data_IF_563402273012
#
_entry.id   IF_563402273012
#
_cell.length_a   1.000
_cell.length_b   1.000
_cell.length_c   1.000
_cell.angle_alpha   90.00
_cell.angle_beta   90.00
_cell.angle_gamma   90.00
#
_symmetry.space_group_name_H-M   'P 1'
#
loop_
_entity.id
_entity.type
_entity.pdbx_description
1 polymer ?
#
# COMPACT_ATOMS: atom_id res chain seq x y z
N UNK A 1 47.85 -5.58 -26.49
CA UNK A 1 47.52 -6.64 -26.53
C UNK A 1 46.60 -7.05 -25.27
N UNK A 2 47.57 -6.73 -24.19
CA UNK A 2 46.83 -6.87 -23.03
C UNK A 2 45.58 -6.42 -22.44
N UNK A 3 45.71 -5.04 -22.97
CA UNK A 3 44.75 -3.77 -22.91
C UNK A 3 43.41 -4.30 -23.50
N UNK A 4 43.49 -4.86 -24.74
CA UNK A 4 42.54 -5.54 -25.69
C UNK A 4 41.57 -6.58 -24.24
N UNK A 5 42.61 -6.94 -24.01
CA UNK A 5 41.66 -8.36 -23.29
C UNK A 5 41.05 -8.36 -21.42
N UNK A 6 41.88 -6.97 -20.69
CA UNK A 6 41.56 -6.57 -19.69
C UNK A 6 40.03 -5.59 -19.77
N UNK A 7 40.36 -4.87 -21.00
CA UNK A 7 38.79 -3.70 -21.25
C UNK A 7 37.42 -4.85 -21.22
N UNK A 8 37.20 -5.69 -21.88
CA UNK A 8 35.89 -6.75 -21.92
C UNK A 8 35.51 -7.22 -20.03
N UNK A 9 37.12 -6.91 -19.53
CA UNK A 9 36.49 -7.49 -18.38
C UNK A 9 36.27 -6.74 -17.57
N UNK A 10 36.82 -5.49 -17.49
CA UNK A 10 36.35 -4.55 -16.69
C UNK A 10 34.84 -3.78 -17.25
N UNK A 11 35.01 -3.27 -18.39
CA UNK A 11 33.49 -3.05 -18.71
C UNK A 11 32.06 -4.11 -17.90
N UNK A 12 32.59 -5.16 -17.82
CA UNK A 12 31.54 -6.46 -17.58
C UNK A 12 31.81 -6.05 -15.91
N UNK A 13 32.51 -5.82 -15.38
CA UNK A 13 32.69 -5.59 -13.61
C UNK A 13 32.05 -4.19 -13.98
N UNK A 14 32.16 -3.31 -14.48
CA UNK A 14 31.04 -2.04 -14.04
C UNK A 14 29.96 -2.25 -14.70
N UNK A 15 29.51 -2.98 -15.90
CA UNK A 15 28.20 -3.53 -15.54
C UNK A 15 27.51 -3.75 -14.85
N UNK A 16 27.81 -4.77 -14.11
CA UNK A 16 27.43 -5.40 -12.91
C UNK A 16 27.65 -4.57 -11.82
N UNK A 17 28.54 -3.94 -11.81
CA UNK A 17 28.45 -3.16 -10.43
C UNK A 17 27.10 -1.86 -10.84
N UNK A 18 26.67 -1.06 -12.09
CA UNK A 18 25.79 -0.32 -12.13
C UNK A 18 24.66 -1.01 -12.25
N UNK A 19 24.53 -2.07 -12.54
CA UNK A 19 23.24 -3.70 -12.41
C UNK A 19 22.78 -3.39 -10.88
N UNK A 20 23.97 -3.93 -10.06
CA UNK A 20 23.49 -3.91 -8.57
C UNK A 20 23.39 -2.74 -8.04
N UNK A 21 23.35 -1.74 -8.33
CA UNK A 21 23.63 -0.34 -7.85
C UNK A 21 21.76 0.17 -8.29
N UNK A 22 21.43 0.22 -9.41
CA UNK A 22 20.20 0.44 -9.88
C UNK A 22 19.44 -0.78 -9.28
N UNK A 23 19.32 -1.46 -9.37
CA UNK A 23 18.71 -2.98 -8.78
C UNK A 23 18.86 -2.45 -6.65
N UNK A 24 19.86 -2.02 -6.27
CA UNK A 24 19.88 -1.22 -4.71
C UNK A 24 18.45 -0.13 -5.14
N UNK A 25 19.01 0.73 -5.55
CA UNK A 25 18.10 2.25 -6.18
C UNK A 25 16.29 1.89 -5.92
N UNK A 26 16.60 0.65 -7.09
CA UNK A 26 14.56 0.41 -7.10
C UNK A 26 14.07 -0.16 -5.90
N UNK A 27 14.88 -1.26 -5.61
CA UNK A 27 14.45 -1.52 -4.10
C UNK A 27 14.32 -0.58 -2.66
N UNK A 28 15.03 0.22 -2.89
CA UNK A 28 15.11 1.66 -1.67
C UNK A 28 13.81 2.02 -2.16
N UNK A 29 13.63 2.53 -3.46
CA UNK A 29 12.41 3.32 -3.93
C UNK A 29 11.29 2.56 -3.93
N UNK A 30 11.17 1.00 -4.09
CA UNK A 30 10.08 0.69 -3.86
C UNK A 30 9.50 0.31 -2.33
N UNK A 31 10.52 0.11 -1.46
CA UNK A 31 10.56 0.23 0.24
C UNK A 31 9.66 1.44 0.76
N UNK A 32 10.43 2.54 -0.15
CA UNK A 32 9.78 4.26 0.46
C UNK A 32 8.30 4.70 0.19
N UNK A 33 8.28 3.69 -1.36
CA UNK A 33 6.84 4.15 -1.75
C UNK A 33 5.46 2.93 -0.97
N UNK A 34 5.85 1.99 -0.48
CA UNK A 34 5.54 0.93 0.36
C UNK A 34 5.33 1.39 1.83
N UNK A 35 6.16 2.24 2.13
CA UNK A 35 6.50 3.10 3.40
C UNK A 35 4.89 3.81 3.70
N UNK A 36 5.44 4.87 2.68
CA UNK A 36 4.14 5.72 2.05
C UNK A 36 2.62 5.47 2.18
N UNK A 37 2.04 4.37 1.60
CA UNK A 37 1.38 3.86 1.40
C UNK A 37 0.59 3.39 2.46
N UNK A 38 1.40 2.42 3.26
CA UNK A 38 0.98 1.93 4.75
C UNK A 38 0.72 3.21 5.47
N UNK A 39 1.75 4.15 5.49
CA UNK A 39 1.39 4.83 5.99
C UNK A 39 -0.09 5.92 6.27
N UNK A 40 -0.10 5.92 4.73
CA UNK A 40 -1.96 6.11 4.16
C UNK A 40 -2.94 5.77 4.73
N UNK A 41 -3.06 4.29 5.17
CA UNK A 41 -4.02 2.99 5.11
C UNK A 41 -3.59 3.27 6.59
N UNK A 42 -2.65 3.03 7.34
CA UNK A 42 -3.01 3.15 9.05
C UNK A 42 -3.21 4.69 9.23
N UNK A 43 -3.35 6.02 8.65
CA UNK A 43 -4.20 6.94 9.08
C UNK A 43 -5.39 6.83 8.54
N UNK A 44 -6.01 6.32 7.61
CA UNK A 44 -7.08 6.02 6.92
C UNK A 44 -8.16 5.11 7.69
N UNK A 45 -7.05 4.20 8.62
CA UNK A 45 -7.91 3.14 9.57
C UNK A 45 -8.05 3.85 10.93
N UNK A 46 -7.02 4.43 11.41
CA UNK A 46 -7.24 5.31 12.89
C UNK A 46 -8.49 6.57 12.51
N UNK A 47 -8.32 7.11 11.84
CA UNK A 47 -10.03 7.67 10.90
C UNK A 47 -10.66 7.07 11.22
N UNK A 48 -10.86 5.88 10.65
CA UNK A 48 -12.39 4.98 10.60
C UNK A 48 -12.68 4.67 11.74
N UNK A 49 -11.69 4.09 12.94
CA UNK A 49 -11.82 3.65 14.22
C UNK A 49 -12.44 4.80 15.11
N UNK A 50 -11.83 6.26 15.05
CA UNK A 50 -12.46 7.65 15.69
C UNK A 50 -14.29 7.52 14.95
N UNK A 51 -14.48 7.60 14.07
CA UNK A 51 -15.43 7.54 13.38
C UNK A 51 -16.35 6.60 14.26
N UNK A 52 -15.99 5.74 14.25
CA UNK A 52 -16.99 4.31 14.42
C UNK A 52 -17.47 3.95 16.02
N UNK A 53 -15.91 4.81 16.79
CA UNK A 53 -16.17 5.31 18.19
C UNK A 53 -17.45 6.29 18.42
N UNK A 54 -17.11 7.64 17.50
CA UNK A 54 -18.89 8.61 17.56
C UNK A 54 -20.45 7.58 17.09
N UNK A 55 -20.21 6.53 16.06
CA UNK A 55 -21.40 5.63 15.90
C UNK A 55 -21.48 4.82 16.49
N UNK A 56 -20.66 4.27 17.58
CA UNK A 56 -20.88 3.09 18.55
C UNK A 56 -21.81 3.98 19.92
N UNK A 57 -21.47 5.37 19.96
CA UNK A 57 -21.67 6.22 21.33
C UNK A 57 -22.90 6.65 20.91
N UNK A 58 -23.32 7.25 19.77
CA UNK A 58 -24.70 7.03 19.41
C UNK A 58 -25.78 5.85 18.99
N UNK A 59 -25.02 5.18 18.96
CA UNK A 59 -26.20 3.67 19.03
C UNK A 59 -26.42 3.45 20.83
N UNK A 60 -25.63 3.40 20.89
CA UNK A 60 -25.33 3.41 22.84
C UNK A 60 -26.75 4.51 22.83
N UNK A 61 -26.54 5.59 22.78
CA UNK A 61 -27.59 6.60 23.42
C UNK A 61 -29.05 6.31 22.84
N UNK A 62 -29.10 5.77 21.70
CA UNK A 62 -30.73 5.27 21.10
C UNK A 62 -31.00 3.96 21.95
N UNK A 63 -30.29 3.47 22.17
CA UNK A 63 -30.96 2.07 23.06
C UNK A 63 -30.82 2.32 24.60
N UNK A 64 -30.08 3.30 25.09
CA UNK A 64 -30.67 4.26 26.28
C UNK A 64 -31.85 5.13 25.87
N UNK A 65 -32.47 5.84 25.26
CA UNK A 65 -33.15 6.36 24.91
C UNK A 65 -34.81 6.00 24.41
N UNK A 66 -34.41 4.19 23.89
CA UNK A 66 -35.98 3.43 23.53
C UNK A 66 -36.62 3.56 24.74
N UNK A 67 -37.76 3.72 24.19
CA UNK A 67 -38.92 3.29 25.54
C UNK A 67 -39.39 2.14 25.39
N UNK A 68 -39.29 1.02 24.63
CA UNK A 68 -39.67 -0.22 24.78
C UNK A 68 -38.52 -0.71 24.24
N UNK A 69 -38.35 -2.76 24.45
CA UNK A 69 -37.31 -3.50 24.26
C UNK A 69 -37.20 -3.65 22.41
N UNK A 70 -37.99 -3.44 21.89
CA UNK A 70 -38.33 -3.60 20.36
C UNK A 70 -37.68 -2.26 20.08
N UNK A 71 -38.06 -0.95 20.36
CA UNK A 71 -37.04 0.19 20.17
C UNK A 71 -35.64 -0.09 20.54
N UNK A 72 -35.02 -0.43 21.49
CA UNK A 72 -33.63 -1.16 21.92
C UNK A 72 -33.12 -1.63 20.82
N UNK A 73 -33.93 -2.88 20.48
CA UNK A 73 -33.54 -3.49 19.53
C UNK A 73 -33.21 -3.80 17.77
N UNK A 74 -34.50 -2.30 17.80
CA UNK A 74 -34.42 -2.13 16.27
C UNK A 74 -32.84 -1.07 16.03
N UNK A 75 -32.74 0.06 17.49
CA UNK A 75 -31.44 0.37 17.62
C UNK A 75 -30.38 0.00 17.00
N UNK A 76 -30.03 -1.47 17.90
CA UNK A 76 -28.71 -2.68 17.79
C UNK A 76 -29.09 -2.65 16.01
N UNK A 77 -30.15 -3.48 15.86
CA UNK A 77 -30.02 -3.96 14.08
C UNK A 77 -29.50 -2.83 13.11
N UNK A 78 -30.08 -1.37 13.75
CA UNK A 78 -29.99 0.01 12.74
C UNK A 78 -27.84 -0.04 12.74
N UNK A 79 -27.83 0.05 13.93
CA UNK A 79 -25.88 0.00 14.66
C UNK A 79 -25.04 -1.17 13.41
N UNK A 80 -26.02 -2.46 14.21
CA UNK A 80 -25.36 -3.57 12.89
C UNK A 80 -24.83 -3.40 11.92
N UNK A 81 -26.15 -2.99 10.99
CA UNK A 81 -26.49 -3.01 9.03
C UNK A 81 -25.77 -1.76 9.20
N UNK A 82 -25.56 -0.72 9.74
CA UNK A 82 -24.47 0.68 9.57
C UNK A 82 -23.16 0.14 9.39
N UNK A 83 -22.71 -0.77 10.15
CA UNK A 83 -21.54 -0.73 10.86
C UNK A 83 -20.98 -2.08 9.36
N UNK A 84 -22.22 -2.80 9.36
CA UNK A 84 -21.62 -3.60 8.16
C UNK A 84 -21.07 -2.70 6.94
N UNK A 85 -21.91 -2.44 6.40
CA UNK A 85 -21.60 -0.84 4.90
C UNK A 85 -20.42 -0.58 5.45
N UNK A 86 -20.48 0.08 6.38
CA UNK A 86 -19.08 0.78 7.43
C UNK A 86 -17.75 -0.18 6.89
N UNK A 87 -17.91 -1.40 7.46
CA UNK A 87 -16.77 -2.19 7.53
C UNK A 87 -16.73 -2.24 5.76
N UNK A 88 -17.58 -3.01 5.27
CA UNK A 88 -17.42 -3.64 3.51
C UNK A 88 -16.91 -2.63 2.82
N UNK A 89 -17.38 -1.19 3.42
CA UNK A 89 -16.59 0.01 2.62
C UNK A 89 -15.40 0.29 2.93
N UNK A 90 -14.40 0.05 3.98
CA UNK A 90 -13.10 0.12 4.73
C UNK A 90 -12.39 -1.11 3.97
N UNK A 91 -13.09 -1.98 3.92
CA UNK A 91 -12.69 -3.67 3.45
C UNK A 91 -12.26 -2.95 1.44
N UNK A 92 -13.02 -2.36 1.00
CA UNK A 92 -12.73 -2.10 -0.36
C UNK A 92 -11.52 -0.86 -0.47
N UNK A 93 -11.83 0.12 0.36
CA UNK A 93 -11.01 1.08 0.05
C UNK A 93 -9.58 0.12 1.01
N UNK A 94 -9.29 -0.36 1.70
CA UNK A 94 -7.90 -0.84 1.92
C UNK A 94 -7.47 -1.97 0.80
N UNK A 95 -8.10 -2.76 -0.12
CA UNK A 95 -8.15 -3.22 -1.01
C UNK A 95 -7.34 -2.68 -2.30
N UNK A 96 -8.48 -1.36 -2.44
CA UNK A 96 -7.83 -0.12 -3.46
C UNK A 96 -6.23 0.21 -3.01
N UNK A 97 -6.13 0.52 -1.91
CA UNK A 97 -4.82 1.42 -1.17
C UNK A 97 -3.70 -0.16 -1.43
N UNK A 98 -4.19 -0.93 -0.83
CA UNK A 98 -3.05 -2.01 -1.71
C UNK A 98 -2.58 -2.52 -2.78
N UNK A 99 -3.55 -2.33 -3.42
CA UNK A 99 -3.53 -2.65 -5.20
C UNK A 99 -2.39 -1.29 -5.74
N UNK A 100 -2.70 -0.46 -5.38
CA UNK A 100 -2.17 1.08 -5.57
C UNK A 100 -0.50 0.73 -4.99
N UNK A 101 -0.71 0.70 -3.67
CA UNK A 101 1.05 0.45 -2.56
C UNK A 101 1.60 -1.01 -4.15
N UNK A 102 0.98 -2.17 -4.27
CA UNK A 102 1.71 -2.98 -5.26
C UNK A 102 1.99 -2.45 -6.41
N UNK A 103 1.05 -1.69 -6.95
CA UNK A 103 1.56 -1.21 -8.27
C UNK A 103 2.73 -0.41 -8.27
N UNK A 104 2.49 0.96 -7.39
CA UNK A 104 3.95 2.05 -6.96
C UNK A 104 5.28 0.60 -6.12
N UNK A 105 5.09 0.23 -5.72
CA UNK A 105 6.39 -1.01 -5.39
C UNK A 105 6.82 -1.55 -6.79
N UNK A 106 6.34 -2.05 -7.74
CA UNK A 106 6.51 -2.65 -8.87
C UNK A 106 7.27 -1.61 -9.67
N UNK A 107 6.80 -0.27 -9.73
CA UNK A 107 6.90 0.76 -10.63
C UNK A 107 8.77 0.83 -11.12
N UNK A 108 9.49 1.19 -9.54
CA UNK A 108 10.98 1.84 -9.93
C UNK A 108 11.46 0.24 -10.58
N UNK A 109 11.17 -0.96 -10.00
CA UNK A 109 11.69 -2.11 -10.19
C UNK A 109 11.62 -2.40 -12.12
N UNK A 110 10.51 -2.29 -12.49
CA UNK A 110 10.50 -2.44 -13.94
C UNK A 110 10.81 -1.45 -14.59
N UNK A 111 11.10 0.06 -14.20
CA UNK A 111 11.99 1.18 -14.54
C UNK A 111 13.33 0.59 -14.81
N UNK A 112 13.96 0.20 -13.62
CA UNK A 112 14.81 -0.19 -13.57
C UNK A 112 15.65 -1.52 -14.93
N UNK A 113 14.63 -2.51 -14.65
CA UNK A 113 14.23 -3.60 -15.75
C UNK A 113 14.79 -3.13 -17.39
N UNK A 114 13.49 -1.86 -17.47
CA UNK A 114 13.47 -1.39 -18.98
C UNK A 114 15.05 -0.66 -19.14
N UNK A 115 15.19 -0.09 -18.41
CA UNK A 115 16.65 1.09 -18.75
C UNK A 115 17.43 -0.57 -19.05
N UNK A 116 18.06 -1.55 -18.43
CA UNK A 116 18.92 -2.02 -18.14
C UNK A 116 18.97 -2.64 -19.41
N UNK A 117 17.52 -3.19 -19.88
CA UNK A 117 17.35 -4.36 -21.31
C UNK A 117 17.64 -2.93 -22.42
N UNK A 118 17.63 -1.94 -22.08
CA UNK A 118 18.13 -0.70 -23.09
C UNK A 118 19.48 -0.41 -23.60
N UNK A 119 20.39 -0.90 -22.26
CA UNK A 119 21.71 -0.55 -22.08
C UNK A 119 21.95 -1.25 -22.85
N UNK A 120 21.66 -3.01 -22.43
CA UNK A 120 22.48 -4.27 -22.80
C UNK A 120 22.06 -4.29 -24.76
N UNK A 121 20.94 -3.71 -25.10
CA UNK A 121 20.60 -3.71 -26.29
C UNK A 121 21.88 -2.75 -27.35
N UNK A 122 22.09 -1.68 -26.59
CA UNK A 122 23.37 -0.70 -27.63
C UNK A 122 25.02 -1.20 -27.18
N UNK A 123 25.19 -2.28 -26.61
CA UNK A 123 26.37 -3.14 -26.64
C UNK A 123 26.51 -3.85 -27.80
#
# INVERSE_FOLDING_TARGET
>A
MADGLANPLSADMVEMSLMGTEKAEALAASAGALAGHAGVAGQRLTQAAMAETGHAAAAAADVMAAATPIEAAEAQMRYALGWWGRAGAQWLALNADMTRAQAAAVAPIHAAAVANARRLRKR
#
